data_IF_091399099538
#
_entry.id   IF_091399099538
#
_cell.length_a   1.000
_cell.length_b   1.000
_cell.length_c   1.000
_cell.angle_alpha   90.00
_cell.angle_beta   90.00
_cell.angle_gamma   90.00
#
_symmetry.space_group_name_H-M   'P 1'
#
loop_
_entity.id
_entity.type
_entity.pdbx_description
1 polymer ?
#
# COMPACT_ATOMS: atom_id res chain seq x y z
N UNK A 1 -4.04 -0.65 -20.36
CA UNK A 1 -2.93 -1.46 -19.68
C UNK A 1 -2.27 -0.07 -19.16
N UNK A 2 -1.68 0.00 -20.04
CA UNK A 2 -0.77 1.08 -20.07
C UNK A 2 -0.53 2.49 -19.57
N UNK A 3 -1.86 3.26 -19.62
CA UNK A 3 -2.08 4.46 -18.98
C UNK A 3 -2.49 4.13 -17.15
N UNK A 4 -2.84 2.69 -17.03
CA UNK A 4 -2.64 2.95 -15.30
C UNK A 4 -1.42 2.86 -14.93
N UNK A 5 -0.80 1.81 -15.78
CA UNK A 5 0.60 1.65 -15.15
C UNK A 5 1.60 3.06 -15.20
N UNK A 6 0.90 3.92 -16.42
CA UNK A 6 1.85 4.93 -16.12
C UNK A 6 1.84 5.93 -15.17
N UNK A 7 0.65 5.95 -14.96
CA UNK A 7 0.06 6.51 -13.01
C UNK A 7 0.92 5.91 -11.95
N UNK A 8 1.34 4.66 -11.96
CA UNK A 8 2.08 3.50 -10.87
C UNK A 8 4.03 4.74 -11.11
N UNK A 9 4.10 5.31 -10.22
CA UNK A 9 5.82 5.22 -10.03
C UNK A 9 6.66 4.24 -9.69
N UNK A 10 5.90 3.00 -9.55
CA UNK A 10 7.10 1.97 -9.52
C UNK A 10 6.80 0.72 -10.31
N UNK A 11 5.91 1.11 -11.52
CA UNK A 11 6.05 0.49 -12.83
C UNK A 11 5.00 -0.87 -13.13
N UNK A 12 4.84 -0.85 -12.35
CA UNK A 12 4.34 -2.85 -11.70
C UNK A 12 2.60 -2.22 -11.06
N UNK A 13 1.84 -3.38 -10.99
CA UNK A 13 0.67 -3.68 -9.59
C UNK A 13 1.55 -4.00 -8.16
N UNK A 14 0.47 -4.22 -7.60
CA UNK A 14 1.25 -4.46 -6.46
C UNK A 14 0.65 -5.94 -6.41
N UNK A 15 1.37 -6.60 -5.81
CA UNK A 15 1.15 -7.93 -5.61
C UNK A 15 -0.41 -8.61 -4.22
N UNK A 16 -1.04 -9.65 -4.02
CA UNK A 16 -2.07 -9.35 -3.30
C UNK A 16 -0.70 -10.19 -1.84
N UNK A 17 0.07 -10.66 -1.70
CA UNK A 17 0.94 -10.86 -0.34
C UNK A 17 1.64 -9.41 -0.07
N UNK A 18 1.93 -8.30 -0.92
CA UNK A 18 2.21 -6.81 -0.48
C UNK A 18 1.13 -6.50 0.78
N UNK A 19 -0.19 -6.57 -0.11
CA UNK A 19 -1.48 -5.83 0.83
C UNK A 19 -1.33 -6.84 1.99
N UNK A 20 -1.86 -8.16 2.06
CA UNK A 20 -1.88 -9.02 3.15
C UNK A 20 -0.44 -8.67 4.05
N UNK A 21 0.92 -8.63 3.94
CA UNK A 21 1.50 -8.37 4.76
C UNK A 21 1.72 -6.89 5.55
N UNK A 22 1.26 -5.59 4.61
CA UNK A 22 0.85 -4.56 5.58
C UNK A 22 -0.28 -4.72 6.27
N UNK A 23 -1.51 -5.38 5.44
CA UNK A 23 -2.57 -5.64 6.79
C UNK A 23 -2.55 -6.44 8.19
N UNK A 24 -1.31 -7.80 7.63
CA UNK A 24 -0.32 -8.29 9.30
C UNK A 24 0.14 -7.66 9.74
N UNK A 25 0.59 -6.71 9.61
CA UNK A 25 1.49 -5.72 10.33
C UNK A 25 0.58 -4.33 11.25
N UNK A 26 -0.28 -4.01 10.64
CA UNK A 26 -1.10 -3.41 11.06
C UNK A 26 -2.02 -3.90 12.54
N UNK A 27 -2.48 -5.57 11.77
CA UNK A 27 -3.33 -6.05 13.17
C UNK A 27 -2.75 -6.71 13.57
N UNK A 28 -1.09 -6.32 14.36
CA UNK A 28 -0.08 -6.70 15.14
C UNK A 28 0.18 -6.20 16.13
N UNK A 29 0.46 -6.54 17.76
CA UNK A 29 0.98 -5.76 18.39
C UNK A 29 2.28 -4.70 18.38
N UNK A 30 3.01 -4.61 17.09
CA UNK A 30 4.00 -3.91 16.07
C UNK A 30 3.55 -2.79 16.04
N UNK A 31 1.89 -2.65 15.69
CA UNK A 31 1.68 -1.21 15.28
C UNK A 31 0.63 -0.75 16.59
N UNK A 32 1.04 -1.02 17.69
CA UNK A 32 0.36 -0.91 18.80
C UNK A 32 0.12 0.34 19.05
N UNK A 33 1.21 1.44 18.72
CA UNK A 33 1.13 2.86 18.82
C UNK A 33 0.14 4.17 17.71
N UNK A 34 -0.26 3.65 16.56
CA UNK A 34 -1.30 3.58 15.60
C UNK A 34 -2.58 4.02 15.62
N UNK A 35 -3.16 5.01 15.67
CA UNK A 35 -4.58 4.41 15.20
C UNK A 35 -5.45 6.08 14.40
N UNK A 36 -6.44 5.56 13.60
CA UNK A 36 -7.54 6.62 12.87
C UNK A 36 -5.94 7.09 11.75
N UNK A 37 -5.03 6.26 11.17
CA UNK A 37 -4.06 6.19 9.98
C UNK A 37 -4.60 6.10 9.18
N UNK A 38 -4.39 6.43 8.16
CA UNK A 38 -4.33 5.97 6.47
C UNK A 38 -2.78 5.26 6.15
N UNK A 39 -2.77 3.84 5.54
CA UNK A 39 -1.54 3.23 4.85
C UNK A 39 -1.79 3.53 3.18
N UNK A 40 -1.15 4.29 2.73
CA UNK A 40 -1.40 3.89 1.17
C UNK A 40 0.20 2.83 0.67
N UNK A 41 -0.44 1.99 -0.12
CA UNK A 41 0.10 0.73 -0.54
C UNK A 41 -0.82 0.87 -2.24
N UNK A 42 -0.21 1.81 -2.70
CA UNK A 42 -0.29 2.64 -4.39
C UNK A 42 0.59 2.35 -5.01
N UNK A 43 1.37 1.76 -4.64
CA UNK A 43 3.33 2.19 -5.45
C UNK A 43 3.50 3.30 -5.51
N UNK A 44 2.93 4.55 -5.01
CA UNK A 44 3.28 6.35 -5.26
C UNK A 44 2.08 6.33 -6.00
N UNK A 45 0.96 5.90 -6.67
CA UNK A 45 -0.34 6.27 -7.63
C UNK A 45 -1.11 7.64 -6.48
N UNK A 46 -0.97 7.54 -5.68
CA UNK A 46 -1.59 8.20 -4.41
C UNK A 46 -0.88 9.97 -4.39
N UNK A 47 -1.96 11.08 -4.96
CA UNK A 47 -1.34 12.11 -4.99
C UNK A 47 -1.70 13.31 -4.19
N UNK A 48 -1.75 12.55 -2.54
CA UNK A 48 -2.63 13.60 -1.76
C UNK A 48 -1.97 14.23 -0.90
#
# INVERSE_FOLDING_TARGET
IDFMLSKIPMARFGEVEEVAALISWIASEECSFTTAAVFDVSGGRATY
#
